data_IF_556815767720
#
_entry.id   IF_556815767720
#
_cell.length_a   1.000
_cell.length_b   1.000
_cell.length_c   1.000
_cell.angle_alpha   90.00
_cell.angle_beta   90.00
_cell.angle_gamma   90.00
#
_symmetry.space_group_name_H-M   'P 1'
#
loop_
_entity.id
_entity.type
_entity.pdbx_description
1 polymer ?
#
# COMPACT_ATOMS: atom_id res chain seq x y z
N UNK A 1 5.86 9.73 -25.70
CA UNK A 1 5.64 8.07 -25.77
C UNK A 1 6.06 7.94 -24.11
N UNK A 2 7.18 8.88 -23.52
CA UNK A 2 7.70 8.83 -21.64
C UNK A 2 6.70 8.53 -21.38
N UNK A 3 5.53 9.45 -20.81
CA UNK A 3 4.69 10.11 -20.22
C UNK A 3 3.95 8.57 -20.20
N UNK A 4 2.94 8.56 -21.16
CA UNK A 4 2.19 7.49 -21.22
C UNK A 4 2.99 5.75 -20.49
N UNK A 5 4.47 5.62 -20.51
CA UNK A 5 5.10 4.72 -20.06
C UNK A 5 5.04 4.86 -18.21
N UNK A 6 5.18 5.86 -18.30
CA UNK A 6 5.48 6.32 -16.79
C UNK A 6 4.44 6.10 -16.07
N UNK A 7 3.30 6.68 -16.48
CA UNK A 7 2.04 6.24 -15.95
C UNK A 7 1.59 4.83 -15.76
N UNK A 8 1.86 4.07 -17.12
CA UNK A 8 1.32 2.57 -17.23
C UNK A 8 2.55 1.93 -15.73
N UNK A 9 3.64 1.97 -15.68
CA UNK A 9 4.69 1.82 -15.07
C UNK A 9 4.30 2.40 -13.31
N UNK A 10 3.54 3.76 -13.05
CA UNK A 10 3.04 4.15 -11.87
C UNK A 10 1.76 3.04 -11.71
N UNK A 11 0.63 2.63 -12.28
CA UNK A 11 -0.44 2.12 -12.00
C UNK A 11 0.14 0.65 -12.22
N UNK A 12 0.74 -0.18 -12.11
CA UNK A 12 1.41 -0.85 -12.44
C UNK A 12 2.10 -1.94 -10.82
N UNK A 13 2.81 -0.31 -10.08
CA UNK A 13 3.04 -0.31 -8.92
C UNK A 13 2.02 -0.16 -8.03
N UNK A 14 1.15 0.83 -7.91
CA UNK A 14 0.56 1.15 -7.22
C UNK A 14 -0.93 0.21 -7.21
N UNK A 15 -1.50 -0.19 -7.98
CA UNK A 15 -2.49 -0.72 -7.83
C UNK A 15 -2.37 -2.44 -7.34
N UNK A 16 -1.06 -2.97 -7.46
CA UNK A 16 -1.00 -4.42 -6.09
C UNK A 16 -1.11 -3.76 -4.46
N UNK A 17 -0.07 -2.59 -4.49
CA UNK A 17 -0.50 -2.25 -2.63
C UNK A 17 -1.67 -1.41 -2.47
N UNK A 18 -2.11 -0.72 -3.56
CA UNK A 18 -4.05 -0.59 -3.06
C UNK A 18 -4.68 -1.52 -2.85
N UNK A 19 -4.54 -2.66 -3.83
CA UNK A 19 -5.26 -3.65 -3.90
C UNK A 19 -4.73 -4.78 -2.35
N UNK A 20 -3.07 -4.44 -1.44
CA UNK A 20 -2.92 -5.22 -0.38
C UNK A 20 -3.49 -4.43 0.82
N UNK A 21 -3.62 -3.01 0.76
CA UNK A 21 -3.74 -1.81 1.56
C UNK A 21 -5.41 -2.02 1.73
N UNK A 22 -6.54 -2.43 0.64
CA UNK A 22 -7.56 -2.59 0.76
C UNK A 22 -7.86 -4.19 1.50
N UNK A 23 -7.13 -5.32 1.47
CA UNK A 23 -6.96 -6.78 1.91
C UNK A 23 -6.62 -6.31 3.64
N UNK A 24 -5.67 -5.25 3.63
CA UNK A 24 -5.05 -5.29 5.29
C UNK A 24 -6.20 -4.90 6.29
N UNK A 25 -7.28 -3.37 5.10
CA UNK A 25 -8.40 -3.24 6.56
C UNK A 25 -9.59 -4.11 6.13
N UNK A 26 -10.04 -4.97 5.22
CA UNK A 26 -10.75 -5.79 5.00
C UNK A 26 -10.34 -6.89 6.48
N UNK A 27 -9.47 -7.36 6.25
CA UNK A 27 -8.74 -8.25 7.49
C UNK A 27 -8.79 -7.74 8.72
N UNK A 28 -8.37 -6.62 8.86
CA UNK A 28 -8.54 -5.73 10.02
C UNK A 28 -9.97 -5.56 10.44
N UNK A 29 -10.52 -5.07 9.58
CA UNK A 29 -12.19 -5.29 10.24
C UNK A 29 -12.74 -6.56 10.76
N UNK A 30 -12.29 -7.68 9.90
CA UNK A 30 -13.18 -9.14 10.20
C UNK A 30 -12.14 -9.74 11.43
N UNK A 31 -10.88 -8.89 11.65
CA UNK A 31 -9.93 -9.45 13.22
C UNK A 31 -10.68 -9.11 14.11
N UNK A 32 -11.02 -7.49 14.27
CA UNK A 32 -11.62 -6.49 15.01
C UNK A 32 -12.56 -7.22 15.59
N UNK A 33 -13.77 -7.98 15.18
CA UNK A 33 -14.49 -8.65 15.92
C UNK A 33 -14.42 -9.89 16.49
N UNK A 34 -13.16 -10.42 16.65
CA UNK A 34 -12.74 -11.50 17.40
C UNK A 34 -11.34 -11.01 18.60
N UNK A 35 -12.32 -11.08 19.82
CA UNK A 35 -11.40 -10.16 21.38
C UNK A 35 -10.21 -11.08 21.38
N UNK A 36 -9.40 -11.66 20.97
CA UNK A 36 -7.73 -12.29 21.10
C UNK A 36 -7.38 -11.22 20.31
N UNK A 37 -7.66 -10.78 18.94
CA UNK A 37 -7.17 -11.09 17.77
C UNK A 37 -7.18 -8.54 17.98
N UNK A 38 -8.28 -8.15 18.10
CA UNK A 38 -8.50 -6.99 18.53
C UNK A 38 -7.48 -6.09 19.05
N UNK A 39 -6.35 -6.06 19.48
CA UNK A 39 -4.96 -5.87 20.20
C UNK A 39 -4.32 -5.89 19.09
N UNK A 40 -3.90 -6.80 18.05
CA UNK A 40 -3.36 -6.52 16.41
C UNK A 40 -3.60 -5.92 16.05
N UNK A 41 -5.04 -5.54 15.44
CA UNK A 41 -5.59 -4.58 14.54
C UNK A 41 -4.75 -3.21 14.26
N UNK A 42 -4.36 -2.73 15.51
CA UNK A 42 -3.73 -1.25 14.74
C UNK A 42 -2.62 -1.87 14.40
N UNK A 43 -1.68 -2.69 14.52
CA UNK A 43 -0.70 -2.65 13.84
C UNK A 43 -0.54 -3.43 12.63
N UNK A 44 -1.71 -3.64 12.34
CA UNK A 44 -1.91 -4.42 11.40
C UNK A 44 -2.10 -3.56 10.06
N UNK A 45 -3.09 -2.54 10.42
CA UNK A 45 -3.79 -1.36 10.05
C UNK A 45 -2.17 0.09 9.78
N UNK A 46 -1.60 0.09 10.93
CA UNK A 46 -0.10 0.71 10.72
C UNK A 46 0.77 0.14 9.63
N UNK A 47 0.78 -1.16 9.62
CA UNK A 47 1.76 -2.05 8.50
C UNK A 47 1.13 -1.70 7.06
N UNK A 48 -0.36 -1.45 6.72
CA UNK A 48 -0.71 -1.48 5.53
C UNK A 48 -0.66 0.11 5.29
N UNK A 49 -0.48 1.25 6.28
CA UNK A 49 -0.41 2.29 5.57
C UNK A 49 0.94 3.07 5.54
N UNK A 50 2.06 1.95 6.54
CA UNK A 50 3.61 2.24 6.11
C UNK A 50 3.81 1.65 4.75
N UNK A 51 3.97 0.82 4.44
CA UNK A 51 3.76 0.14 2.99
C UNK A 51 3.77 0.68 2.02
N UNK A 52 2.01 1.36 2.03
CA UNK A 52 1.38 2.34 0.68
C UNK A 52 2.39 3.77 0.82
N UNK A 53 2.48 4.21 1.75
CA UNK A 53 3.05 5.45 2.06
C UNK A 53 4.65 5.25 1.00
N UNK A 54 5.34 3.72 1.97
CA UNK A 54 6.90 4.13 1.06
C UNK A 54 7.00 3.31 0.13
N UNK A 55 5.88 2.80 -0.79
CA UNK A 55 5.76 1.92 -2.08
C UNK A 55 5.48 3.30 -2.67
N UNK A 56 4.86 4.36 -2.31
CA UNK A 56 4.59 5.53 -2.76
C UNK A 56 5.88 6.77 -2.60
N UNK A 57 6.85 6.95 -1.98
CA UNK A 57 7.76 7.71 -1.67
C UNK A 57 8.99 6.84 -2.51
N UNK A 58 9.18 5.97 -2.30
CA UNK A 58 9.75 5.12 -3.37
C UNK A 58 10.03 5.07 -4.84
N UNK A 59 8.54 5.20 -5.22
CA UNK A 59 8.48 5.76 -6.43
C UNK A 59 9.05 7.05 -6.66
N UNK A 60 8.23 8.12 -5.92
CA UNK A 60 8.66 9.56 -5.96
C UNK A 60 9.85 9.92 -5.85
N UNK A 61 10.68 9.24 -5.35
CA UNK A 61 12.35 9.51 -5.18
C UNK A 61 12.90 8.68 -6.41
N UNK A 62 12.63 7.45 -6.92
CA UNK A 62 13.02 6.87 -7.58
C UNK A 62 13.09 7.14 -9.13
N UNK A 63 11.96 7.81 -9.31
CA UNK A 63 11.41 8.38 -10.62
C UNK A 63 11.97 9.88 -10.79
N UNK A 64 12.80 10.22 -9.41
CA UNK A 64 13.23 11.87 -9.98
C UNK A 64 14.72 11.45 -10.01
N UNK A 65 15.09 10.09 -9.98
CA UNK A 65 16.73 9.85 -10.82
C UNK A 65 16.83 9.23 -11.24
N UNK A 66 15.50 8.68 -12.01
CA UNK A 66 15.59 7.77 -13.47
C UNK A 66 15.36 9.11 -15.03
N UNK A 67 14.79 10.40 -14.52
CA UNK A 67 15.05 10.99 -14.92
C UNK A 67 16.31 12.01 -14.92
#
# INVERSE_FOLDING_TARGET
MQDRWDRFIWLIVMLPLLVFFLMTVLISLYLEQFTPWRGVVPVILGFGVFFLVLGYFLRSRFGRMAL
#
